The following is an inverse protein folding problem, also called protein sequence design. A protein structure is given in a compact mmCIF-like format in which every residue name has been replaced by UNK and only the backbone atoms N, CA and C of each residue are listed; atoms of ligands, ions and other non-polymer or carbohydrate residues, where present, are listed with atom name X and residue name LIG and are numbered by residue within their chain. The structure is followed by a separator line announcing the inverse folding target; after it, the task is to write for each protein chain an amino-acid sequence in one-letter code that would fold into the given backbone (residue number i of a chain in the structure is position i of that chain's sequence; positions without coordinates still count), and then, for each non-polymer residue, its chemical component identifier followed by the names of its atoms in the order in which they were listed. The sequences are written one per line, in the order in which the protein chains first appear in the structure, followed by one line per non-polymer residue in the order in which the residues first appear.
data_IF_500155609510
#
_entry.id   IF_500155609510
#
_cell.length_a   1.000
_cell.length_b   1.000
_cell.length_c   1.000
_cell.angle_alpha   90.00
_cell.angle_beta   90.00
_cell.angle_gamma   90.00
#
_symmetry.space_group_name_H-M   'P 1'
#
loop_
_entity.id
_entity.type
_entity.pdbx_description
1 polymer ?
#
# COMPACT_ATOMS: atom_id res chain seq x y z
N UNK A 1 -44.82 5.35 -18.88
CA UNK A 1 -43.57 5.72 -19.86
C UNK A 1 -42.56 6.64 -20.08
N UNK A 2 -43.16 8.04 -19.43
CA UNK A 2 -41.88 8.89 -19.18
C UNK A 2 -40.91 8.49 -18.09
N UNK A 3 -41.77 8.28 -16.81
CA UNK A 3 -40.77 7.72 -15.57
C UNK A 3 -39.93 6.82 -16.21
N UNK A 4 -40.40 5.43 -16.65
CA UNK A 4 -39.65 4.57 -17.45
C UNK A 4 -38.59 5.05 -17.89
N UNK A 5 -38.60 5.81 -18.82
CA UNK A 5 -37.47 6.55 -19.56
C UNK A 5 -36.81 7.00 -18.98
N UNK A 6 -36.61 7.54 -17.41
CA UNK A 6 -36.05 8.42 -16.31
C UNK A 6 -35.34 7.28 -15.69
N UNK A 7 -35.76 6.87 -15.45
CA UNK A 7 -35.38 5.04 -14.56
C UNK A 7 -33.89 4.75 -15.48
N UNK A 8 -34.71 4.29 -16.74
CA UNK A 8 -33.39 3.80 -17.46
C UNK A 8 -32.44 4.60 -17.45
N UNK A 9 -32.67 5.88 -18.14
CA UNK A 9 -31.31 7.12 -18.18
C UNK A 9 -30.38 7.03 -17.16
N UNK A 10 -31.24 6.85 -15.98
CA UNK A 10 -30.38 6.91 -14.55
C UNK A 10 -29.38 5.42 -14.59
N UNK A 11 -30.10 4.32 -14.89
CA UNK A 11 -29.77 3.03 -15.06
C UNK A 11 -28.29 3.05 -16.18
N UNK A 12 -28.58 3.67 -17.18
CA UNK A 12 -27.29 4.52 -18.30
C UNK A 12 -26.40 5.26 -17.90
N UNK A 13 -26.77 6.06 -16.96
CA UNK A 13 -25.83 7.23 -16.78
C UNK A 13 -25.35 6.38 -15.75
N UNK A 14 -25.32 5.09 -14.76
CA UNK A 14 -24.72 4.64 -13.75
C UNK A 14 -23.48 3.81 -14.65
N UNK A 15 -24.22 3.48 -15.52
CA UNK A 15 -23.52 2.46 -16.85
C UNK A 15 -22.55 3.28 -17.56
N UNK A 16 -22.78 4.74 -17.37
CA UNK A 16 -21.95 5.87 -18.04
C UNK A 16 -21.05 6.47 -17.73
N UNK A 17 -21.08 6.40 -15.79
CA UNK A 17 -20.03 6.90 -14.40
C UNK A 17 -19.36 5.96 -14.84
N UNK A 18 -19.81 4.22 -15.63
CA UNK A 18 -18.79 3.43 -15.84
C UNK A 18 -18.33 2.98 -16.84
N UNK A 19 -18.52 4.27 -17.62
CA UNK A 19 -17.64 4.49 -19.11
C UNK A 19 -16.05 5.30 -18.85
N UNK A 20 -15.65 5.33 -17.57
CA UNK A 20 -14.34 5.79 -17.04
C UNK A 20 -13.31 4.39 -17.43
N UNK A 21 -14.45 3.08 -18.05
CA UNK A 21 -13.84 1.63 -17.57
C UNK A 21 -14.01 1.27 -19.21
N UNK A 22 -13.58 1.29 -19.84
CA UNK A 22 -12.48 0.99 -21.09
C UNK A 22 -11.34 0.57 -20.86
N UNK A 23 -10.88 1.09 -19.47
CA UNK A 23 -9.07 0.59 -19.71
C UNK A 23 -9.36 -0.91 -18.66
N UNK A 24 -8.88 -1.63 -19.14
CA UNK A 24 -8.55 -2.87 -18.28
C UNK A 24 -8.23 -2.90 -16.98
N UNK A 25 -8.49 -3.13 -16.10
CA UNK A 25 -7.95 -2.94 -14.63
C UNK A 25 -6.20 -3.21 -14.76
N UNK A 26 -5.99 -4.73 -15.11
CA UNK A 26 -4.30 -4.20 -15.13
C UNK A 26 -3.86 -3.15 -15.78
N UNK A 27 -4.21 -2.36 -17.36
CA UNK A 27 -3.85 -1.39 -17.77
C UNK A 27 -4.07 -0.54 -16.90
N UNK A 28 -4.78 -0.15 -16.42
CA UNK A 28 -4.64 1.05 -15.20
C UNK A 28 -3.95 0.92 -14.06
N UNK A 29 -4.27 -0.18 -13.53
CA UNK A 29 -2.81 -0.74 -12.25
C UNK A 29 -1.38 -0.15 -12.67
N UNK A 30 -1.25 -0.91 -13.99
CA UNK A 30 0.26 -0.68 -15.09
C UNK A 30 0.89 0.73 -14.84
N UNK A 31 -0.51 1.35 -15.53
CA UNK A 31 -0.28 2.78 -15.28
C UNK A 31 0.44 3.53 -14.51
N UNK A 32 -0.19 3.18 -13.08
CA UNK A 32 -0.08 3.53 -11.67
C UNK A 32 1.36 3.24 -11.52
N UNK A 33 1.89 2.35 -11.64
CA UNK A 33 2.58 1.45 -11.71
C UNK A 33 4.32 1.91 -11.65
N UNK A 34 4.04 2.38 -13.49
CA UNK A 34 4.75 3.27 -13.69
C UNK A 34 5.09 4.46 -13.26
N UNK A 35 4.18 5.37 -13.36
CA UNK A 35 4.07 6.45 -12.72
C UNK A 35 4.55 6.95 -11.48
N UNK A 36 3.91 5.58 -10.26
CA UNK A 36 5.08 5.54 -9.28
C UNK A 36 6.44 5.56 -9.06
N UNK A 37 7.36 4.33 -10.04
CA UNK A 37 8.55 4.49 -10.09
C UNK A 37 9.27 6.08 -10.83
N UNK A 38 8.60 6.99 -11.65
CA UNK A 38 8.96 7.63 -12.27
C UNK A 38 9.03 8.76 -10.78
N UNK A 39 8.36 8.77 -9.95
CA UNK A 39 7.92 9.42 -8.88
C UNK A 39 9.02 9.08 -7.59
N UNK A 40 9.17 7.92 -7.42
CA UNK A 40 10.28 7.49 -6.68
C UNK A 40 11.64 8.02 -7.02
N UNK A 41 11.88 7.95 -8.09
CA UNK A 41 13.29 8.35 -8.90
C UNK A 41 13.77 9.74 -8.65
N UNK A 42 12.50 10.68 -8.75
CA UNK A 42 12.85 12.07 -8.63
C UNK A 42 12.67 12.68 -6.97
N UNK A 43 12.40 12.04 -6.23
CA UNK A 43 12.19 11.86 -5.07
C UNK A 43 13.43 11.50 -4.06
N UNK A 44 13.92 10.38 -4.83
CA UNK A 44 15.36 10.27 -4.54
C UNK A 44 16.07 10.94 -4.67
N UNK A 45 16.60 11.19 -5.99
CA UNK A 45 17.69 11.99 -6.68
C UNK A 45 17.78 13.54 -6.12
N UNK A 46 16.59 13.76 -5.09
CA UNK A 46 16.47 15.54 -4.75
C UNK A 46 17.09 15.64 -3.02
N UNK A 47 17.46 14.61 -2.67
CA UNK A 47 18.69 14.15 -1.81
C UNK A 47 19.86 14.76 -1.38
N UNK A 48 19.92 15.49 -0.10
CA UNK A 48 21.41 16.16 -0.18
C UNK A 48 22.27 14.68 0.27
N UNK A 49 24.12 14.41 -0.22
CA UNK A 49 24.83 13.37 -0.04
C UNK A 49 25.04 12.90 1.71
N UNK A 50 25.03 13.56 2.59
CA UNK A 50 25.37 14.04 3.62
C UNK A 50 23.56 12.43 4.40
N UNK A 51 22.61 12.53 3.60
CA UNK A 51 21.40 12.11 4.02
C UNK A 51 21.02 10.74 3.12
N UNK A 52 21.93 9.91 2.35
CA UNK A 52 21.84 8.87 1.50
C UNK A 52 21.70 7.59 2.75
N UNK A 53 22.67 7.83 4.17
CA UNK A 53 22.76 6.23 5.09
C UNK A 53 20.99 6.82 5.59
N UNK A 54 21.18 8.00 6.32
CA UNK A 54 19.96 8.15 6.82
C UNK A 54 18.23 7.58 6.06
N UNK A 55 18.28 7.94 4.68
CA UNK A 55 17.68 7.59 3.40
C UNK A 55 17.30 6.27 3.52
N UNK A 56 18.65 5.50 3.41
CA UNK A 56 18.05 3.80 3.20
C UNK A 56 17.78 3.57 4.04
N UNK A 57 17.70 3.88 5.42
CA UNK A 57 17.03 3.19 6.86
C UNK A 57 15.60 3.92 6.46
N UNK A 58 15.21 5.17 6.02
CA UNK A 58 13.83 5.52 5.71
C UNK A 58 13.08 3.80 4.42
N UNK A 59 13.59 4.10 3.62
CA UNK A 59 13.27 3.26 2.58
C UNK A 59 13.33 1.58 2.91
N UNK A 60 14.14 1.52 4.29
CA UNK A 60 13.72 -0.01 4.60
C UNK A 60 12.34 0.00 5.54
N UNK A 61 12.74 1.11 6.47
CA UNK A 61 11.05 1.07 6.98
C UNK A 61 10.00 0.98 6.30
N UNK A 62 10.02 1.66 4.97
CA UNK A 62 8.70 1.98 4.49
C UNK A 62 8.76 0.36 3.19
N UNK A 63 9.63 0.16 3.04
CA UNK A 63 9.14 -1.18 2.58
C UNK A 63 8.08 -2.28 3.38
N UNK A 64 8.16 -1.89 4.59
CA UNK A 64 7.08 -2.43 5.48
C UNK A 64 5.63 -2.71 5.35
N UNK A 65 5.05 -1.94 3.78
CA UNK A 65 3.95 -1.80 3.41
C UNK A 65 3.28 -3.26 3.21
N UNK A 66 4.04 -4.65 3.45
CA UNK A 66 4.01 -5.87 3.76
C UNK A 66 2.74 -5.68 4.19
N UNK A 67 2.71 -4.98 5.88
CA UNK A 67 2.00 -5.31 6.52
C UNK A 67 0.61 -5.01 6.08
N UNK A 68 0.41 -4.15 5.46
CA UNK A 68 -1.44 -4.46 4.72
C UNK A 68 -1.46 -5.55 4.12
N UNK A 69 -0.98 -6.54 3.29
CA UNK A 69 -1.36 -7.99 3.04
C UNK A 69 -1.19 -9.07 4.28
N UNK A 70 -0.45 -8.61 4.86
CA UNK A 70 -0.46 -9.53 6.19
C UNK A 70 -2.02 -9.20 7.26
N UNK A 71 -2.26 -8.15 7.39
CA UNK A 71 -3.52 -7.59 7.74
C UNK A 71 -5.11 -8.17 6.96
N UNK A 72 -4.60 -8.83 5.33
CA UNK A 72 -5.87 -8.61 4.67
C UNK A 72 -5.96 -10.69 4.89
N UNK A 73 -4.31 -11.62 5.22
CA UNK A 73 -4.69 -12.71 5.15
C UNK A 73 -4.78 -12.95 6.79
N UNK A 74 -4.70 -12.04 7.41
CA UNK A 74 -5.75 -12.39 8.72
C UNK A 74 -7.06 -12.28 9.01
N UNK A 75 -7.57 -11.06 7.61
CA UNK A 75 -8.88 -10.77 7.58
C UNK A 75 -9.65 -11.27 6.65
N UNK A 76 -8.56 -12.62 6.17
CA UNK A 76 -9.78 -13.61 5.66
C UNK A 76 -11.10 -14.03 5.38
N UNK A 77 -11.28 -13.97 7.05
CA UNK A 77 -12.41 -14.43 7.24
C UNK A 77 -13.73 -13.46 6.78
N UNK A 78 -13.53 -11.92 6.06
CA UNK A 78 -14.30 -10.83 6.20
C UNK A 78 -14.61 -11.24 4.66
N UNK A 79 -14.08 -11.95 3.98
CA UNK A 79 -13.85 -11.62 2.08
C UNK A 79 -14.65 -12.45 2.07
N UNK A 80 -14.51 -13.90 2.05
CA UNK A 80 -15.40 -15.15 1.19
C UNK A 80 -16.08 -16.07 1.99
N UNK A 81 -17.11 -16.58 2.09
CA UNK A 81 -17.70 -17.91 2.61
C UNK A 81 -17.66 -18.92 1.98
N UNK A 82 -15.96 -19.46 1.37
CA UNK A 82 -15.62 -20.34 0.25
C UNK A 82 -14.64 -20.73 0.27
N UNK A 83 -13.86 -20.79 1.45
CA UNK A 83 -12.24 -21.24 1.72
C UNK A 83 -12.60 -22.58 2.81
N UNK A 84 -11.94 -23.90 2.10
CA UNK A 84 -11.62 -24.60 3.01
C UNK A 84 -11.28 -24.38 4.19
N UNK A 85 -11.55 -25.04 5.25
CA UNK A 85 -11.56 -25.00 7.10
C UNK A 85 -10.17 -24.96 7.54
N UNK A 86 -8.90 -25.94 6.12
CA UNK A 86 -7.61 -26.37 6.17
C UNK A 86 -6.91 -25.27 6.11
N UNK A 87 -6.69 -24.84 4.80
CA UNK A 87 -6.35 -23.29 4.49
C UNK A 87 -6.26 -22.29 5.36
N UNK A 88 -7.62 -22.02 5.67
CA UNK A 88 -7.63 -20.84 6.51
C UNK A 88 -6.84 -20.56 8.15
N UNK A 89 -6.48 -21.61 8.75
CA UNK A 89 -5.83 -21.93 9.92
C UNK A 89 -4.29 -21.59 9.51
N UNK A 90 -3.62 -21.91 8.09
CA UNK A 90 -2.19 -21.68 7.48
C UNK A 90 -2.13 -20.30 7.35
N UNK A 91 -3.58 -19.75 6.30
CA UNK A 91 -3.64 -18.17 5.89
C UNK A 91 -3.37 -17.87 7.28
N UNK A 92 -4.00 -17.63 8.07
CA UNK A 92 -3.91 -16.94 9.48
C UNK A 92 -2.70 -17.09 10.17
N UNK A 93 -2.06 -18.51 10.62
CA UNK A 93 -1.03 -18.57 10.88
C UNK A 93 0.30 -17.91 10.43
N UNK A 94 0.40 -17.90 9.13
CA UNK A 94 1.35 -16.89 8.17
C UNK A 94 1.46 -15.47 8.08
N UNK A 95 -0.17 -14.99 8.24
CA UNK A 95 -0.29 -13.60 8.43
C UNK A 95 -0.01 -13.16 9.87
N UNK A 96 -0.33 -13.75 10.79
CA UNK A 96 0.35 -13.44 12.29
C UNK A 96 1.58 -13.46 12.15
N UNK A 97 2.39 -14.34 11.92
CA UNK A 97 4.07 -14.49 11.64
C UNK A 97 4.34 -12.96 10.71
N UNK A 98 3.96 -12.68 9.81
CA UNK A 98 4.49 -11.78 8.86
C UNK A 98 4.07 -10.59 9.70
N UNK A 99 2.51 -10.23 10.14
CA UNK A 99 2.93 -9.09 11.16
C UNK A 99 3.18 -8.92 12.35
N UNK A 100 3.49 -9.67 12.83
CA UNK A 100 4.89 -9.50 13.68
C UNK A 100 6.29 -9.19 12.87
N UNK A 101 6.76 -9.68 12.00
CA UNK A 101 7.86 -9.82 11.10
C UNK A 101 8.00 -7.99 10.30
N UNK A 102 6.96 -7.87 10.14
CA UNK A 102 6.19 -6.62 9.53
C UNK A 102 6.34 -5.36 10.53
N UNK A 103 6.05 -5.41 11.72
CA UNK A 103 6.06 -4.61 12.77
C UNK A 103 7.64 -4.26 13.45
N UNK A 104 8.07 -5.35 13.31
CA UNK A 104 9.38 -5.30 13.59
C UNK A 104 10.57 -4.08 12.60
N UNK A 105 10.09 -4.56 11.72
CA UNK A 105 10.64 -3.71 10.25
C UNK A 105 10.28 -2.15 10.34
N UNK A 106 9.27 -1.88 10.63
CA UNK A 106 8.58 -0.85 10.76
C UNK A 106 8.81 0.10 12.27
N UNK A 107 8.98 -0.41 13.33
CA UNK A 107 9.53 0.06 14.39
C UNK A 107 11.40 0.39 14.42
N UNK A 108 11.82 -0.80 14.21
CA UNK A 108 12.98 -0.96 14.10
C UNK A 108 13.38 -0.20 12.72
N UNK A 109 13.24 0.14 11.67
CA UNK A 109 13.66 1.32 10.47
C UNK A 109 13.43 2.76 11.38
N UNK A 110 12.26 2.90 11.59
CA UNK A 110 12.44 4.02 12.51
C UNK A 110 13.02 4.43 13.24
N UNK A 111 12.94 4.19 14.29
CA UNK A 111 13.72 3.73 15.74
C UNK A 111 15.56 4.29 15.04
N UNK A 112 16.04 3.25 14.29
CA UNK A 112 17.39 3.84 13.46
C UNK A 112 17.40 5.05 12.44
N UNK A 113 16.45 5.46 12.01
CA UNK A 113 16.28 6.50 11.37
C UNK A 113 16.63 7.61 12.20
N UNK A 114 15.77 7.51 13.37
CA UNK A 114 15.30 8.46 14.32
C UNK A 114 16.99 8.80 15.01
N UNK A 115 18.06 7.83 15.47
CA UNK A 115 18.99 8.25 16.05
C UNK A 115 19.95 8.39 14.76
N UNK A 116 19.91 8.78 13.42
CA UNK A 116 20.79 8.86 12.71
C UNK A 116 20.38 10.08 12.68
N UNK A 117 18.76 10.72 12.04
CA UNK A 117 18.73 11.93 12.51
C UNK A 117 19.01 13.00 13.40
N UNK A 118 18.99 12.16 14.38
CA UNK A 118 19.24 12.80 15.70
C UNK A 118 21.06 13.05 15.88
N UNK A 119 21.65 12.95 15.13
CA UNK A 119 23.37 13.63 15.17
C UNK A 119 23.25 14.66 14.00
N UNK A 120 22.76 14.67 13.52
CA UNK A 120 22.32 16.10 12.62
C UNK A 120 21.95 17.37 13.37
N UNK A 121 21.50 17.32 14.58
CA UNK A 121 20.83 18.28 15.51
C UNK A 121 21.90 18.84 16.28
N UNK A 122 21.94 19.99 15.86
CA UNK A 122 22.79 21.10 16.18
C UNK A 122 22.48 20.62 17.86
N UNK A 123 23.68 20.30 18.96
CA UNK A 123 23.13 20.57 20.22
C UNK A 123 23.31 21.78 20.62
N UNK A 124 21.97 22.10 21.16
CA UNK A 124 21.34 23.06 22.12
C UNK A 124 22.15 23.21 23.37
N UNK A 125 23.20 24.09 23.10
CA UNK A 125 24.04 25.03 24.22
C UNK A 125 23.34 25.26 25.85
#
# INVERSE_FOLDING_TARGET
MAMEKTMTDIVDMAHNVGLMGTVDPLMYKFAIFILAIFIGYYVIWSVTPALHTPLMSVTNAISSVIIVGALLSLGAEFIEGQTSLTNFYIAKGFGFVALILASINIFGGFFVTYRMLSMYKKKVK
#
